data_IF_287392647435
#
_entry.id   IF_287392647435
#
_cell.length_a   1.000
_cell.length_b   1.000
_cell.length_c   1.000
_cell.angle_alpha   90.00
_cell.angle_beta   90.00
_cell.angle_gamma   90.00
#
_symmetry.space_group_name_H-M   'P 1'
#
loop_
_entity.id
_entity.type
_entity.pdbx_description
1 polymer ?
#
# COMPACT_ATOMS: atom_id res chain seq x y z
N UNK A 1 -16.85 21.51 -14.23
CA UNK A 1 -15.70 22.56 -14.49
C UNK A 1 -15.07 23.15 -13.53
N UNK A 2 -13.19 22.40 -13.97
CA UNK A 2 -12.40 22.65 -12.43
C UNK A 2 -12.14 23.85 -12.89
N UNK A 3 -12.10 24.96 -12.00
CA UNK A 3 -11.72 25.97 -12.02
C UNK A 3 -10.22 25.77 -11.27
N UNK A 4 -9.45 25.85 -12.23
CA UNK A 4 -7.95 25.86 -11.44
C UNK A 4 -7.82 27.82 -11.11
N UNK A 5 -7.27 27.31 -9.62
CA UNK A 5 -6.85 27.90 -8.24
C UNK A 5 -6.09 29.19 -9.61
N UNK A 6 -6.39 30.66 -9.40
CA UNK A 6 -5.55 31.81 -9.45
C UNK A 6 -4.11 31.99 -9.11
N UNK A 7 -3.29 30.64 -7.86
CA UNK A 7 -2.54 30.74 -7.90
C UNK A 7 -1.47 29.48 -8.91
N UNK A 8 -2.25 28.90 -9.87
CA UNK A 8 -1.66 27.79 -10.82
C UNK A 8 -1.52 28.39 -12.19
N UNK A 9 -0.02 28.55 -12.93
CA UNK A 9 -0.22 28.31 -14.23
C UNK A 9 -0.21 27.50 -14.70
N UNK A 10 -1.50 26.82 -15.53
CA UNK A 10 -1.27 25.42 -16.58
C UNK A 10 -0.58 25.67 -17.55
N UNK A 11 0.10 24.57 -17.50
CA UNK A 11 0.92 24.00 -19.24
C UNK A 11 0.59 23.13 -19.84
N UNK A 12 0.37 22.92 -21.15
CA UNK A 12 -0.38 22.34 -21.98
C UNK A 12 0.90 21.15 -22.14
N UNK A 13 1.17 20.02 -21.19
CA UNK A 13 2.58 18.76 -21.68
C UNK A 13 1.23 17.97 -22.72
N UNK A 14 1.64 17.43 -23.31
CA UNK A 14 1.28 16.38 -24.74
C UNK A 14 0.17 15.34 -23.99
N UNK A 15 0.94 14.89 -22.72
CA UNK A 15 0.03 13.93 -21.67
C UNK A 15 -1.46 14.52 -20.92
N UNK A 16 -1.67 15.95 -20.93
CA UNK A 16 -2.38 16.73 -20.13
C UNK A 16 -2.03 17.87 -19.47
N UNK A 17 -2.90 18.71 -18.69
CA UNK A 17 -2.49 19.94 -18.37
C UNK A 17 -1.05 19.24 -17.24
N UNK A 18 -0.37 20.70 -17.56
CA UNK A 18 0.40 20.64 -15.84
C UNK A 18 0.29 21.40 -14.94
N UNK A 19 0.36 21.37 -13.61
CA UNK A 19 0.67 22.42 -12.66
C UNK A 19 1.33 22.85 -11.95
N UNK A 20 1.56 24.49 -12.55
CA UNK A 20 3.03 25.34 -11.79
C UNK A 20 2.52 26.36 -11.01
N UNK A 21 3.25 25.89 -9.80
CA UNK A 21 2.68 27.75 -8.75
C UNK A 21 3.49 28.85 -9.27
N UNK A 22 2.69 29.76 -9.33
CA UNK A 22 2.95 30.96 -9.91
C UNK A 22 4.30 31.44 -8.95
N UNK A 23 4.08 31.46 -7.78
CA UNK A 23 5.04 32.01 -7.05
C UNK A 23 6.26 31.19 -6.86
N UNK A 24 6.35 30.00 -7.75
CA UNK A 24 7.68 29.15 -7.33
C UNK A 24 8.02 29.11 -8.69
N UNK A 25 8.14 29.70 -9.69
CA UNK A 25 8.74 29.68 -11.20
C UNK A 25 10.43 30.14 -10.97
N UNK A 26 10.44 31.47 -10.34
CA UNK A 26 11.70 31.89 -10.09
C UNK A 26 12.72 31.21 -9.31
N UNK A 27 11.94 30.45 -7.79
CA UNK A 27 12.43 29.41 -7.39
C UNK A 27 12.90 28.13 -8.34
N UNK A 28 12.08 27.58 -9.14
CA UNK A 28 12.64 26.52 -9.94
C UNK A 28 13.88 26.70 -10.57
N UNK A 29 14.09 28.04 -11.27
CA UNK A 29 15.37 28.40 -11.97
C UNK A 29 16.83 28.28 -11.48
N UNK A 30 16.27 27.90 -10.05
CA UNK A 30 17.70 27.87 -9.21
C UNK A 30 17.70 26.22 -8.84
N UNK A 31 17.15 25.59 -8.83
CA UNK A 31 17.20 24.01 -8.62
C UNK A 31 17.82 23.37 -9.63
N UNK A 32 19.08 22.70 -8.84
CA UNK A 32 20.27 22.22 -9.61
C UNK A 32 20.11 21.06 -9.37
N UNK A 33 19.01 20.25 -8.38
CA UNK A 33 19.48 18.52 -8.04
C UNK A 33 17.80 18.06 -7.55
N UNK A 34 16.99 17.22 -8.12
CA UNK A 34 15.62 16.70 -8.03
C UNK A 34 15.70 15.28 -7.59
N UNK A 35 14.75 15.24 -5.98
CA UNK A 35 14.62 14.13 -5.59
C UNK A 35 13.61 13.84 -6.20
N UNK A 36 13.21 12.42 -6.46
CA UNK A 36 11.99 11.77 -6.94
C UNK A 36 11.64 10.86 -5.63
N UNK A 37 9.85 10.87 -5.84
CA UNK A 37 9.19 9.64 -5.10
C UNK A 37 9.46 8.83 -6.49
N UNK A 38 9.01 7.56 -6.08
CA UNK A 38 9.10 6.14 -6.98
C UNK A 38 7.61 5.66 -7.15
N UNK A 39 6.88 5.88 -6.44
CA UNK A 39 5.91 5.17 -6.42
C UNK A 39 4.43 6.29 -7.01
N UNK A 40 4.01 6.10 -8.48
CA UNK A 40 3.22 6.82 -9.14
C UNK A 40 4.12 8.64 -9.40
N UNK A 41 5.20 8.34 -9.55
CA UNK A 41 6.33 9.01 -10.11
C UNK A 41 7.05 8.92 -10.92
N UNK A 42 7.96 7.72 -10.50
CA UNK A 42 9.01 7.08 -11.26
C UNK A 42 8.18 6.03 -12.25
N UNK A 43 7.27 5.39 -11.46
CA UNK A 43 6.60 3.85 -11.40
C UNK A 43 5.15 4.08 -11.94
N UNK A 44 4.38 3.62 -13.02
CA UNK A 44 3.24 3.46 -13.08
C UNK A 44 2.58 2.01 -11.84
N UNK A 45 1.86 2.21 -10.65
CA UNK A 45 1.33 1.63 -10.25
C UNK A 45 0.37 0.72 -10.57
N UNK A 46 -0.47 1.62 -11.31
CA UNK A 46 -2.15 1.20 -11.71
C UNK A 46 -2.24 0.01 -11.49
N UNK A 47 -1.51 -0.87 -12.85
CA UNK A 47 -2.03 -2.00 -13.02
C UNK A 47 -1.01 -3.02 -12.04
N UNK A 48 -0.74 -2.78 -10.97
CA UNK A 48 0.74 -3.21 -10.43
C UNK A 48 0.17 -3.48 -9.03
N UNK A 49 0.28 -2.87 -7.95
CA UNK A 49 -0.14 -2.18 -7.06
C UNK A 49 -1.23 -1.80 -6.81
N UNK A 50 -2.34 -1.65 -7.41
CA UNK A 50 -3.66 -1.18 -7.16
C UNK A 50 -4.61 -2.59 -7.45
N UNK A 51 -3.85 -3.60 -8.41
CA UNK A 51 -4.42 -4.76 -8.54
C UNK A 51 -4.03 -5.80 -7.62
N UNK A 52 -3.10 -5.34 -6.52
CA UNK A 52 -2.17 -6.44 -5.69
C UNK A 52 -3.14 -6.10 -4.65
N UNK A 53 -3.72 -5.00 -4.53
CA UNK A 53 -4.65 -4.52 -3.42
C UNK A 53 -5.94 -5.22 -3.44
N UNK A 54 -6.48 -5.25 -4.78
CA UNK A 54 -7.89 -5.96 -4.93
C UNK A 54 -7.47 -7.58 -4.85
N UNK A 55 -6.79 -8.15 -4.99
CA UNK A 55 -6.65 -9.28 -5.05
C UNK A 55 -5.97 -9.77 -3.72
N UNK A 56 -5.27 -9.20 -2.91
CA UNK A 56 -4.85 -9.14 -1.63
C UNK A 56 -6.50 -9.47 -0.91
N UNK A 57 -7.38 -8.54 -0.66
CA UNK A 57 -8.98 -8.22 -0.31
C UNK A 57 -9.69 -9.29 -0.54
N UNK A 58 -9.99 -9.24 -2.14
CA UNK A 58 -10.48 -10.92 -2.51
C UNK A 58 -9.85 -12.07 -2.10
N UNK A 59 -8.91 -12.68 -2.19
CA UNK A 59 -8.35 -13.55 -1.20
C UNK A 59 -8.50 -13.97 0.11
N UNK A 60 -8.40 -12.72 1.22
CA UNK A 60 -8.61 -12.93 2.31
C UNK A 60 -9.68 -12.97 2.75
N UNK A 61 -10.82 -12.41 1.72
CA UNK A 61 -12.14 -12.36 1.96
C UNK A 61 -13.27 -13.43 1.51
N UNK A 62 -11.89 -14.46 0.48
CA UNK A 62 -13.11 -15.71 0.23
C UNK A 62 -12.38 -16.43 0.97
N UNK A 63 -11.09 -16.53 1.56
CA UNK A 63 -10.67 -17.49 2.28
C UNK A 63 -11.37 -17.39 3.80
N UNK A 64 -11.82 -16.05 4.16
CA UNK A 64 -12.60 -16.10 5.92
C UNK A 64 -14.00 -16.44 5.70
N UNK A 65 -14.56 -16.39 4.50
CA UNK A 65 -16.13 -16.17 3.87
C UNK A 65 -16.52 -17.87 3.41
N UNK A 66 -15.39 -18.51 2.38
CA UNK A 66 -15.88 -19.45 1.26
C UNK A 66 -16.97 -18.47 -0.25
N UNK A 67 -16.87 -17.00 -0.52
CA UNK A 67 -17.20 -16.78 -1.39
C UNK A 67 -16.63 -15.56 -1.72
N UNK A 68 -16.93 -15.80 -3.03
CA UNK A 68 -16.10 -15.13 -4.01
C UNK A 68 -16.41 -13.57 -3.51
N UNK A 69 -15.51 -12.34 -3.56
CA UNK A 69 -16.17 -11.11 -3.77
C UNK A 69 -16.39 -10.95 -4.98
N UNK A 70 -17.42 -10.14 -5.16
CA UNK A 70 -17.73 -9.55 -6.43
C UNK A 70 -16.27 -8.55 -7.17
N UNK A 71 -16.39 -8.93 -8.40
CA UNK A 71 -14.80 -8.31 -9.38
C UNK A 71 -14.96 -6.73 -8.66
N UNK A 72 -16.28 -6.46 -9.01
CA UNK A 72 -16.35 -4.46 -9.27
C UNK A 72 -16.74 -4.16 -7.47
N UNK A 73 -16.50 -4.81 -6.50
CA UNK A 73 -16.31 -4.56 -4.97
C UNK A 73 -15.67 -3.47 -4.90
N UNK A 74 -14.26 -3.45 -5.17
CA UNK A 74 -13.08 -2.64 -4.84
C UNK A 74 -12.82 -1.92 -6.31
N UNK A 75 -12.76 -0.52 -6.49
CA UNK A 75 -12.86 -0.14 -7.69
C UNK A 75 -11.23 0.88 -7.46
N UNK A 76 -10.93 1.20 -8.87
CA UNK A 76 -9.54 1.72 -8.75
C UNK A 76 -10.42 3.53 -7.87
N UNK A 77 -11.48 4.08 -7.95
CA UNK A 77 -12.26 5.10 -7.30
C UNK A 77 -11.99 4.74 -6.24
N UNK A 78 -12.48 3.55 -5.66
CA UNK A 78 -12.30 2.83 -3.81
C UNK A 78 -10.96 3.22 -3.37
N UNK A 79 -9.99 2.76 -3.88
CA UNK A 79 -8.20 2.99 -3.94
C UNK A 79 -7.99 4.23 -3.64
N UNK A 80 -8.81 5.35 -4.45
CA UNK A 80 -8.33 6.76 -5.06
C UNK A 80 -8.67 7.12 -3.63
N UNK A 81 -10.13 6.78 -3.02
CA UNK A 81 -10.57 7.73 -2.26
C UNK A 81 -10.22 6.87 -0.70
N UNK A 82 -9.61 6.11 -0.41
CA UNK A 82 -8.72 5.83 0.50
C UNK A 82 -7.34 6.71 0.58
N UNK A 83 -7.01 6.42 -0.17
CA UNK A 83 -5.41 7.73 -0.65
C UNK A 83 -5.67 9.07 -0.37
N UNK A 84 -7.12 9.56 -0.85
CA UNK A 84 -7.80 11.12 -0.81
C UNK A 84 -7.21 11.21 0.72
N UNK A 85 -7.77 10.28 1.63
CA UNK A 85 -7.76 10.95 2.58
C UNK A 85 -6.62 11.09 3.40
N UNK A 86 -5.37 11.00 2.83
CA UNK A 86 -3.89 11.47 3.60
C UNK A 86 -3.07 10.13 4.36
N UNK A 87 -4.10 9.62 4.83
CA UNK A 87 -3.40 8.78 5.76
C UNK A 87 -2.97 7.27 5.15
N UNK A 88 -3.39 6.61 3.81
CA UNK A 88 -3.04 5.08 3.37
C UNK A 88 -2.18 5.31 2.43
N UNK A 89 -0.59 5.86 3.24
CA UNK A 89 0.89 6.00 2.27
C UNK A 89 1.16 4.52 2.02
N UNK A 90 0.49 3.65 2.39
CA UNK A 90 0.84 2.06 2.79
C UNK A 90 -0.26 1.29 2.17
N UNK A 91 -0.05 0.34 0.92
CA UNK A 91 -1.32 -0.48 0.33
C UNK A 91 -1.65 -1.75 1.30
N UNK A 92 -0.85 -2.16 2.19
CA UNK A 92 -1.50 -2.99 3.27
C UNK A 92 -2.08 -2.21 4.22
N UNK A 93 -2.29 -1.22 4.63
CA UNK A 93 -3.30 -0.70 5.42
C UNK A 93 -4.42 -0.25 4.54
N UNK A 94 -4.59 -0.11 2.88
CA UNK A 94 -5.48 -0.12 2.19
C UNK A 94 -6.17 -1.37 2.13
N UNK A 95 -5.81 -2.52 2.41
CA UNK A 95 -5.87 -4.05 2.21
C UNK A 95 -6.79 -4.26 3.38
N UNK A 96 -6.30 -3.55 4.54
CA UNK A 96 -6.54 -3.88 5.63
C UNK A 96 -7.85 -3.31 6.22
N UNK A 97 -8.39 -1.80 5.05
CA UNK A 97 -9.26 -0.87 5.66
C UNK A 97 -10.65 -1.58 4.84
N UNK A 98 -10.30 -2.38 3.51
CA UNK A 98 -11.05 -3.40 2.86
C UNK A 98 -11.31 -4.04 3.60
N UNK A 99 -10.50 -4.98 3.65
CA UNK A 99 -10.89 -6.48 4.70
C UNK A 99 -11.56 -6.24 5.83
N UNK A 100 -11.28 -5.35 6.67
CA UNK A 100 -12.17 -5.19 8.55
C UNK A 100 -13.39 -4.83 7.84
N UNK A 101 -13.35 -3.84 6.97
CA UNK A 101 -15.16 -3.15 6.38
C UNK A 101 -15.76 -4.38 6.09
N UNK A 102 -15.21 -5.03 4.87
CA UNK A 102 -15.98 -6.26 4.32
C UNK A 102 -17.05 -7.15 5.64
N UNK A 103 -15.46 -7.94 6.28
CA UNK A 103 -15.86 -8.68 7.51
C UNK A 103 -16.93 -8.17 8.87
N UNK A 104 -16.54 -6.93 9.36
CA UNK A 104 -17.42 -6.31 9.98
C UNK A 104 -18.87 -5.97 9.39
N UNK A 105 -19.13 -5.52 8.02
CA UNK A 105 -20.25 -5.44 7.72
C UNK A 105 -21.33 -6.53 7.34
N UNK A 106 -20.82 -7.95 7.49
CA UNK A 106 -21.55 -8.95 7.19
C UNK A 106 -22.63 -9.27 8.09
N UNK A 107 -23.78 -10.07 7.75
CA UNK A 107 -24.71 -10.31 8.78
C UNK A 107 -24.20 -10.92 10.09
N UNK A 108 -24.71 -10.69 11.06
CA UNK A 108 -24.82 -10.83 12.79
C UNK A 108 -24.39 -12.66 12.59
N UNK A 109 -25.26 -13.41 11.76
CA UNK A 109 -25.05 -14.98 12.13
C UNK A 109 -23.50 -15.41 10.99
N UNK A 110 -23.15 -14.64 10.11
CA UNK A 110 -21.98 -14.53 9.76
C UNK A 110 -20.68 -14.64 10.52
N UNK A 111 -21.05 -13.26 10.64
CA UNK A 111 -20.13 -13.16 12.18
C UNK A 111 -19.74 -13.86 13.39
N UNK A 112 -20.84 -14.40 13.50
CA UNK A 112 -20.90 -15.33 14.82
C UNK A 112 -20.17 -16.28 14.43
N UNK A 113 -20.41 -17.13 13.28
CA UNK A 113 -19.71 -18.34 13.18
C UNK A 113 -18.59 -18.35 12.72
N UNK A 114 -18.38 -17.14 12.43
CA UNK A 114 -16.54 -16.79 11.78
C UNK A 114 -15.94 -16.48 13.26
N UNK A 115 -16.78 -15.80 14.14
CA UNK A 115 -15.81 -15.18 15.52
C UNK A 115 -15.82 -16.89 16.22
N UNK A 116 -16.41 -17.83 16.63
CA UNK A 116 -16.94 -19.44 16.78
C UNK A 116 -15.22 -19.98 16.45
N UNK A 117 -14.92 -19.69 14.51
CA UNK A 117 -13.75 -20.39 14.13
C UNK A 117 -12.55 -19.96 14.41
N UNK A 118 -12.46 -18.67 14.37
CA UNK A 118 -11.35 -17.59 14.78
C UNK A 118 -10.88 -18.03 15.91
N UNK A 119 -11.95 -18.54 16.73
CA UNK A 119 -11.20 -18.32 18.22
C UNK A 119 -10.84 -20.10 18.37
N UNK A 120 -11.14 -20.43 17.84
CA UNK A 120 -10.32 -22.07 17.63
C UNK A 120 -9.04 -22.14 17.24
N UNK A 121 -8.62 -20.81 16.31
CA UNK A 121 -7.56 -20.93 15.39
C UNK A 121 -6.74 -20.48 16.01
N UNK A 122 -6.65 -18.97 16.47
CA UNK A 122 -6.08 -17.99 17.14
C UNK A 122 -4.80 -18.10 17.59
N UNK A 123 -4.93 -19.58 18.47
CA UNK A 123 -3.43 -19.63 19.28
C UNK A 123 -2.15 -20.57 18.08
N UNK A 124 -2.85 -20.56 17.11
CA UNK A 124 -2.03 -21.12 16.04
C UNK A 124 -1.05 -20.44 15.89
N UNK A 125 0.29 -19.99 15.39
CA UNK A 125 1.57 -19.24 15.61
C UNK A 125 1.77 -19.35 13.97
N UNK A 126 1.49 -20.35 13.34
CA UNK A 126 1.89 -20.24 11.78
C UNK A 126 0.65 -19.72 10.98
N UNK A 127 0.96 -17.83 10.93
CA UNK A 127 0.02 -17.63 10.37
C UNK A 127 -0.93 -18.53 8.61
N UNK A 128 0.12 -19.07 8.09
CA UNK A 128 -0.25 -19.57 6.64
C UNK A 128 -1.19 -21.20 7.09
N UNK A 129 -0.72 -21.91 7.96
CA UNK A 129 -1.35 -23.06 8.29
C UNK A 129 -3.07 -22.37 9.14
N UNK A 130 -2.90 -21.15 9.66
CA UNK A 130 -4.07 -20.38 10.41
C UNK A 130 -5.31 -20.19 9.49
N UNK A 131 -4.42 -19.19 8.20
CA UNK A 131 -5.62 -19.03 6.92
C UNK A 131 -6.06 -19.65 6.11
N UNK A 132 -5.07 -20.99 6.08
CA UNK A 132 -5.66 -22.10 5.05
C UNK A 132 -6.55 -23.51 6.09
N UNK A 133 -6.48 -23.01 7.33
CA UNK A 133 -7.20 -24.16 7.86
C UNK A 133 -8.91 -23.29 7.83
N UNK A 134 -9.03 -21.94 7.89
CA UNK A 134 -9.88 -21.33 7.91
C UNK A 134 -10.19 -21.34 6.62
N UNK A 135 -9.93 -21.12 5.66
CA UNK A 135 -9.87 -21.18 4.25
C UNK A 135 -10.49 -22.65 3.91
N UNK A 136 -10.17 -23.83 4.15
CA UNK A 136 -10.21 -25.08 4.24
C UNK A 136 -11.98 -25.41 4.93
N UNK A 137 -12.24 -24.76 5.92
CA UNK A 137 -13.70 -25.34 6.27
C UNK A 137 -14.46 -24.19 5.66
N UNK A 138 -14.06 -22.97 5.46
CA UNK A 138 -15.26 -21.77 4.70
C UNK A 138 -15.71 -22.76 3.28
N UNK A 139 -14.46 -23.28 2.82
CA UNK A 139 -14.73 -24.00 1.18
C UNK A 139 -15.38 -25.19 1.09
N UNK A 140 -16.04 -25.65 2.73
CA UNK A 140 -17.00 -26.77 2.91
C UNK A 140 -17.84 -26.81 3.13
N UNK A 141 -17.68 -25.31 3.54
CA UNK A 141 -19.14 -24.87 4.69
C UNK A 141 -19.40 -23.03 4.87
N UNK A 142 -19.75 -22.67 3.58
CA UNK A 142 -19.43 -21.64 3.17
C UNK A 142 -20.52 -20.68 4.12
N UNK A 143 -20.00 -19.28 4.46
CA UNK A 143 -21.15 -18.07 5.20
C UNK A 143 -21.63 -17.55 4.39
N UNK A 144 -23.17 -17.74 4.87
CA UNK A 144 -24.57 -17.13 4.41
C UNK A 144 -24.33 -15.56 4.61
N UNK A 145 -24.05 -15.20 3.48
CA UNK A 145 -24.29 -13.17 3.72
C UNK A 145 -25.01 -12.97 2.83
N UNK A 146 -26.15 -13.66 2.61
CA UNK A 146 -27.36 -13.66 1.84
C UNK A 146 -27.27 -12.49 0.51
N UNK A 147 -27.88 -11.28 0.76
CA UNK A 147 -27.70 -10.08 -0.75
C UNK A 147 -26.23 -9.46 -0.03
N UNK A 148 -25.12 -9.64 1.20
CA UNK A 148 -24.42 -8.52 1.65
C UNK A 148 -23.73 -7.86 0.49
N UNK A 149 -22.88 -8.74 -0.76
CA UNK A 149 -21.97 -7.94 -1.53
C UNK A 149 -22.46 -7.37 -2.42
N UNK A 150 -23.61 -7.17 -2.90
CA UNK A 150 -24.54 -6.84 -4.06
C UNK A 150 -24.13 -4.92 -3.27
N UNK A 151 -24.30 -4.84 -2.39
CA UNK A 151 -24.61 -3.08 -2.12
C UNK A 151 -23.10 -2.53 -1.39
N UNK A 152 -22.47 -3.89 -0.99
CA UNK A 152 -21.35 -3.76 0.12
C UNK A 152 -20.11 -2.43 -1.07
N UNK A 153 -20.31 -2.49 -2.53
CA UNK A 153 -19.59 -1.11 -3.06
C UNK A 153 -19.77 -0.05 -2.53
N UNK A 154 -20.55 0.76 -2.44
CA UNK A 154 -21.22 1.56 -2.48
C UNK A 154 -20.99 1.95 -0.77
N UNK A 155 -21.49 1.28 0.04
CA UNK A 155 -21.20 1.33 1.61
C UNK A 155 -19.89 2.18 1.52
N UNK A 156 -18.86 1.15 0.92
CA UNK A 156 -17.22 1.06 1.16
C UNK A 156 -16.86 2.41 0.45
N UNK A 157 -17.23 2.70 -0.21
CA UNK A 157 -17.13 4.00 -0.86
C UNK A 157 -17.57 4.86 0.20
N UNK A 158 -18.38 4.56 0.79
CA UNK A 158 -19.02 5.98 2.08
C UNK A 158 -18.37 5.93 2.97
N UNK A 159 -18.14 4.80 3.46
CA UNK A 159 -16.69 4.18 4.64
C UNK A 159 -15.51 5.47 4.30
N UNK A 160 -15.19 5.17 2.99
CA UNK A 160 -13.91 6.24 2.96
C UNK A 160 -13.82 7.74 3.40
N UNK A 161 -15.06 7.95 3.68
CA UNK A 161 -15.56 9.69 3.84
C UNK A 161 -15.62 9.53 5.35
N UNK A 162 -15.29 8.48 6.34
CA UNK A 162 -14.80 8.42 7.68
C UNK A 162 -13.32 7.94 7.80
N UNK A 163 -12.45 8.15 6.82
CA UNK A 163 -11.06 7.92 6.95
C UNK A 163 -10.35 9.57 6.81
N UNK A 164 -9.57 9.63 8.13
CA UNK A 164 -8.26 10.89 7.86
C UNK A 164 -7.17 9.91 7.76
N UNK A 165 -5.83 11.32 8.08
CA UNK A 165 -4.48 10.86 8.13
C UNK A 165 -3.96 10.25 9.04
N UNK A 166 -4.72 9.36 10.10
CA UNK A 166 -4.59 8.35 10.66
C UNK A 166 -3.90 6.97 10.14
N UNK A 167 -5.06 7.00 8.95
CA UNK A 167 -4.53 5.85 8.15
C UNK A 167 -5.68 4.25 8.95
N UNK A 168 -4.54 3.40 8.78
CA UNK A 168 -5.51 2.07 9.66
C UNK A 168 -6.29 2.43 11.07
N UNK A 169 -5.57 3.53 11.67
CA UNK A 169 -5.79 4.04 12.90
C UNK A 169 -7.67 4.51 12.67
N UNK A 170 -7.76 5.29 11.49
CA UNK A 170 -9.04 5.99 11.11
C UNK A 170 -10.03 4.94 10.93
N UNK A 171 -9.56 3.82 10.35
CA UNK A 171 -10.32 2.40 10.19
C UNK A 171 -10.89 1.58 11.43
N UNK A 172 -10.10 1.39 12.30
CA UNK A 172 -10.41 1.22 13.84
C UNK A 172 -11.29 2.37 14.45
N UNK A 173 -11.13 3.31 14.56
CA UNK A 173 -12.07 4.19 14.75
C UNK A 173 -13.37 4.06 14.28
N UNK A 174 -13.46 4.11 12.55
CA UNK A 174 -14.92 4.45 12.34
C UNK A 174 -15.53 2.99 12.40
N UNK A 175 -15.02 1.93 12.27
CA UNK A 175 -15.65 0.56 12.85
C UNK A 175 -16.53 0.69 14.34
N UNK A 176 -15.29 0.92 15.25
CA UNK A 176 -15.72 0.84 16.44
C UNK A 176 -16.72 1.71 17.14
N UNK A 177 -16.47 2.94 16.37
CA UNK A 177 -17.59 3.72 16.77
C UNK A 177 -19.21 3.78 16.01
N UNK A 178 -19.18 2.93 15.17
CA UNK A 178 -20.87 2.50 14.37
C UNK A 178 -20.99 1.73 15.55
N UNK A 179 -21.44 1.16 16.45
CA UNK A 179 -21.94 0.56 17.58
C UNK A 179 -22.61 -0.76 17.18
N UNK A 180 -22.37 -0.95 15.98
CA UNK A 180 -22.59 -2.05 15.24
C UNK A 180 -22.04 -3.45 15.68
N UNK A 181 -20.64 -3.42 15.80
CA UNK A 181 -19.15 -4.74 16.16
C UNK A 181 -18.70 -4.62 17.67
N UNK A 182 -18.98 -5.37 17.88
CA UNK A 182 -18.58 -5.65 19.28
C UNK A 182 -16.91 -5.87 19.28
N UNK A 183 -16.24 -4.82 20.33
CA UNK A 183 -14.80 -4.72 20.88
C UNK A 183 -13.97 -6.04 20.54
N UNK A 184 -14.78 -7.06 20.96
CA UNK A 184 -14.46 -8.46 21.16
C UNK A 184 -13.74 -8.94 19.73
N UNK A 185 -15.19 -8.91 18.90
CA UNK A 185 -15.21 -9.64 17.55
C UNK A 185 -14.13 -8.64 16.68
N UNK A 186 -14.02 -7.07 17.23
CA UNK A 186 -12.95 -6.47 16.23
C UNK A 186 -12.20 -7.05 16.48
N UNK A 187 -11.34 -7.14 17.87
CA UNK A 187 -9.97 -7.35 18.39
C UNK A 187 -9.35 -8.49 18.06
N UNK A 188 -10.01 -9.52 17.87
CA UNK A 188 -9.76 -10.94 17.44
C UNK A 188 -10.32 -10.82 15.94
N UNK A 189 -10.66 -10.51 15.17
CA UNK A 189 -10.33 -10.36 14.07
C UNK A 189 -9.09 -10.05 13.32
N UNK A 190 -8.65 -8.20 14.04
CA UNK A 190 -7.31 -7.56 13.84
C UNK A 190 -6.55 -8.67 14.13
N UNK A 191 -6.68 -8.98 15.17
CA UNK A 191 -5.23 -10.21 15.50
C UNK A 191 -5.08 -11.53 14.92
N UNK A 192 -6.40 -11.82 13.84
CA UNK A 192 -6.10 -12.87 13.64
C UNK A 192 -5.28 -11.92 12.03
N UNK A 193 -5.96 -11.40 11.77
CA UNK A 193 -5.43 -10.89 10.67
C UNK A 193 -3.90 -9.85 10.51
N UNK A 194 -3.59 -9.22 11.35
CA UNK A 194 -3.02 -8.18 11.31
C UNK A 194 -2.45 -7.62 12.87
N UNK A 195 -1.75 -8.56 13.16
CA UNK A 195 -1.34 -8.50 14.53
C UNK A 195 -0.07 -7.94 14.18
N UNK A 196 0.81 -7.79 13.54
CA UNK A 196 1.70 -7.06 12.98
C UNK A 196 1.88 -6.45 11.72
N UNK A 197 3.27 -5.26 11.73
CA UNK A 197 2.98 -4.78 10.40
C UNK A 197 4.67 -5.78 9.51
N UNK A 198 4.70 -7.11 9.75
CA UNK A 198 5.90 -7.72 9.12
C UNK A 198 5.57 -8.84 7.93
N UNK A 199 5.77 -8.71 6.97
CA UNK A 199 5.54 -10.23 6.49
C UNK A 199 6.22 -11.57 6.97
N UNK A 200 5.44 -12.39 7.00
CA UNK A 200 5.48 -13.54 7.88
C UNK A 200 4.70 -13.83 9.02
N UNK A 201 4.72 -12.59 9.65
CA UNK A 201 3.62 -12.55 10.95
C UNK A 201 2.24 -11.76 10.73
N UNK A 202 1.95 -11.59 9.94
CA UNK A 202 0.78 -10.73 9.30
C UNK A 202 0.07 -11.48 7.98
N UNK A 203 -0.97 -11.49 7.91
CA UNK A 203 -1.72 -12.21 7.00
C UNK A 203 -2.02 -11.21 5.82
N UNK A 204 -2.57 -9.91 6.29
CA UNK A 204 -2.71 -9.00 5.23
C UNK A 204 -1.21 -8.62 4.38
N UNK A 205 -0.20 -8.51 5.28
CA UNK A 205 1.44 -8.21 4.58
C UNK A 205 1.83 -9.20 3.68
N UNK A 206 1.75 -10.28 4.65
CA UNK A 206 1.97 -11.88 3.85
C UNK A 206 1.46 -12.07 2.44
N UNK A 207 -0.13 -12.23 2.22
CA UNK A 207 -0.46 -12.58 1.25
C UNK A 207 -0.66 -10.80 0.09
N UNK A 208 -0.53 -9.78 0.42
CA UNK A 208 -0.47 -9.16 -0.32
C UNK A 208 1.18 -8.69 -1.23
N UNK A 209 2.05 -9.16 -0.18
CA UNK A 209 3.28 -8.85 -1.15
C UNK A 209 3.60 -10.49 -1.75
N UNK A 210 2.97 -11.51 -1.37
CA UNK A 210 3.40 -12.48 -2.34
C UNK A 210 2.54 -12.48 -3.95
N UNK A 211 1.19 -11.63 -3.64
CA UNK A 211 0.57 -11.45 -4.66
C UNK A 211 1.68 -10.37 -5.84
N UNK A 212 2.02 -9.44 -4.72
CA UNK A 212 2.25 -8.20 -5.50
C UNK A 212 3.53 -8.76 -6.36
N UNK A 213 5.04 -9.59 -5.55
CA UNK A 213 5.74 -9.52 -5.70
C UNK A 213 6.30 -11.06 -6.73
N UNK A 214 5.25 -12.03 -6.43
CA UNK A 214 5.03 -13.53 -6.87
C UNK A 214 6.11 -14.38 -6.24
N UNK A 215 6.22 -15.58 -6.44
CA UNK A 215 6.62 -15.98 -5.66
C UNK A 215 8.47 -16.08 -5.76
N UNK A 216 8.65 -15.51 -6.97
CA UNK A 216 10.57 -16.21 -7.15
C UNK A 216 10.91 -14.23 -6.61
N UNK A 217 10.31 -13.54 -6.53
CA UNK A 217 10.90 -12.09 -6.41
C UNK A 217 10.51 -11.80 -4.76
N UNK A 218 8.94 -12.40 -4.40
CA UNK A 218 8.72 -12.68 -2.95
C UNK A 218 10.03 -13.18 -1.73
N UNK A 219 10.72 -14.34 -2.49
CA UNK A 219 11.85 -15.45 -1.34
C UNK A 219 12.54 -14.51 -1.64
N UNK A 220 12.80 -13.60 -2.68
CA UNK A 220 14.29 -13.26 -2.55
C UNK A 220 14.45 -11.48 -2.09
N UNK A 221 12.79 -11.27 -1.76
CA UNK A 221 13.01 -9.86 -0.94
C UNK A 221 12.81 -9.91 0.64
N UNK A 222 12.05 -11.25 1.11
CA UNK A 222 11.68 -11.21 2.28
C UNK A 222 12.06 -12.80 2.87
N UNK A 223 12.96 -13.41 2.17
CA UNK A 223 13.33 -14.61 2.55
C UNK A 223 12.65 -15.64 3.26
N UNK A 224 11.11 -15.89 2.94
CA UNK A 224 10.20 -16.33 3.47
C UNK A 224 9.43 -17.37 2.08
N UNK A 225 9.54 -18.44 1.99
CA UNK A 225 8.57 -19.27 0.97
C UNK A 225 7.22 -18.86 1.34
N UNK A 226 6.71 -18.62 -0.40
CA UNK A 226 5.56 -18.46 -0.94
C UNK A 226 4.42 -19.52 -0.57
N UNK A 227 3.42 -18.69 -0.11
CA UNK A 227 2.43 -20.20 0.34
C UNK A 227 1.31 -20.29 -0.22
N UNK A 228 0.82 -18.86 -0.57
CA UNK A 228 -0.90 -18.44 -1.00
C UNK A 228 -0.69 -18.16 -2.45
N UNK A 229 0.41 -17.60 -3.07
CA UNK A 229 0.41 -17.25 -4.36
C UNK A 229 1.32 -18.01 -4.67
N UNK A 230 1.41 -18.48 -5.90
CA UNK A 230 1.96 -19.20 -7.17
C UNK A 230 1.88 -18.79 -8.40
N UNK A 231 1.49 -17.64 -8.43
CA UNK A 231 1.24 -17.35 -9.96
C UNK A 231 2.35 -15.92 -10.32
N UNK A 232 1.82 -15.25 -11.21
CA UNK A 232 2.61 -14.45 -11.98
C UNK A 232 2.26 -13.67 -11.05
N UNK A 233 3.40 -12.60 -10.59
CA UNK A 233 3.44 -11.40 -9.30
C UNK A 233 3.58 -9.86 -10.17
N UNK A 234 1.95 -9.35 -9.66
CA UNK A 234 1.28 -8.10 -10.33
C UNK A 234 2.25 -7.06 -10.78
N UNK A 235 3.28 -7.11 -9.97
CA UNK A 235 4.60 -6.40 -10.19
C UNK A 235 5.04 -6.39 -11.89
N UNK A 236 4.78 -7.30 -12.71
CA UNK A 236 5.53 -7.53 -13.81
C UNK A 236 4.20 -6.59 -14.06
N UNK A 237 3.41 -6.17 -14.17
CA UNK A 237 2.38 -4.85 -14.89
C UNK A 237 3.18 -3.34 -14.41
N UNK A 238 4.05 -3.78 -13.53
CA UNK A 238 4.42 -2.38 -13.13
C UNK A 238 5.69 -1.64 -14.41
N UNK A 239 4.92 -0.20 -15.09
CA UNK A 239 5.80 0.68 -16.02
C UNK A 239 6.77 1.55 -15.84
N UNK A 240 7.93 1.91 -16.03
CA UNK A 240 8.53 3.50 -15.97
C UNK A 240 7.53 3.99 -16.22
N UNK A 241 7.48 5.37 -15.68
CA UNK A 241 6.75 6.47 -16.31
C UNK A 241 8.06 7.43 -16.88
N UNK A 242 8.94 7.53 -16.26
CA UNK A 242 9.71 8.11 -17.22
C UNK A 242 11.06 7.27 -18.12
N UNK A 243 11.82 8.02 -18.84
CA UNK A 243 12.42 6.94 -19.50
C UNK A 243 14.29 7.47 -19.57
N UNK A 244 15.33 7.00 -20.67
CA UNK A 244 16.47 7.88 -20.36
C UNK A 244 16.67 9.50 -21.21
N UNK A 245 15.87 9.04 -21.97
CA UNK A 245 15.48 10.60 -22.81
C UNK A 245 15.23 11.77 -22.34
N UNK A 246 14.16 11.58 -21.26
CA UNK A 246 13.25 12.50 -20.36
C UNK A 246 14.33 12.67 -19.30
N UNK A 247 15.37 12.00 -18.69
CA UNK A 247 16.18 12.18 -17.55
C UNK A 247 17.29 12.63 -18.29
N UNK A 248 17.96 12.45 -19.34
CA UNK A 248 19.37 13.24 -19.99
C UNK A 248 18.49 14.56 -20.07
N UNK A 249 17.22 15.25 -20.73
CA UNK A 249 16.66 16.43 -21.02
C UNK A 249 16.65 16.92 -19.53
N UNK A 250 16.36 16.25 -18.71
CA UNK A 250 16.38 17.25 -17.42
C UNK A 250 17.63 17.31 -16.74
N UNK A 251 18.76 16.21 -16.97
CA UNK A 251 20.17 16.12 -16.50
C UNK A 251 20.85 17.36 -16.97
N UNK A 252 20.44 17.99 -18.52
CA UNK A 252 21.38 19.01 -19.48
C UNK A 252 20.25 20.12 -18.97
N UNK A 253 19.03 20.81 -18.69
CA UNK A 253 19.01 21.45 -17.73
C UNK A 253 19.42 21.91 -16.41
N UNK A 254 19.65 21.04 -15.49
CA UNK A 254 19.93 21.15 -14.24
C UNK A 254 21.45 21.43 -14.41
N UNK A 255 22.82 20.94 -15.14
CA UNK A 255 23.88 21.01 -15.69
C UNK A 255 24.11 19.72 -15.17
N UNK A 256 23.69 18.39 -15.06
CA UNK A 256 24.45 17.40 -14.56
C UNK A 256 23.36 16.58 -14.27
N UNK A 257 23.53 15.12 -13.57
CA UNK A 257 22.65 14.27 -13.29
C UNK A 257 22.48 14.04 -11.75
N UNK A 258 21.76 15.26 -10.95
CA UNK A 258 21.92 15.29 -9.50
C UNK A 258 20.15 14.51 -8.87
N UNK A 259 20.38 13.61 -9.29
CA UNK A 259 18.87 13.04 -9.18
C UNK A 259 18.98 11.97 -7.85
N UNK A 260 18.33 12.45 -7.04
CA UNK A 260 17.70 11.37 -5.62
C UNK A 260 16.85 10.39 -5.65
N UNK A 261 16.30 9.88 -4.89
CA UNK A 261 14.78 8.67 -4.73
C UNK A 261 14.25 9.21 -3.25
N UNK A 262 13.36 9.15 -2.99
CA UNK A 262 12.85 8.99 -1.51
C UNK A 262 11.90 8.26 -1.55
N UNK A 263 11.93 6.91 -1.62
CA UNK A 263 10.75 6.23 -1.72
C UNK A 263 9.98 5.44 -0.32
N UNK A 264 8.76 5.16 -0.36
CA UNK A 264 8.10 4.72 0.76
C UNK A 264 8.40 2.84 0.45
N UNK A 265 8.25 2.81 -0.55
CA UNK A 265 8.95 1.34 -1.04
C UNK A 265 10.17 0.41 -1.31
N UNK A 266 10.37 -0.85 -1.07
CA UNK A 266 11.34 -1.40 -0.90
C UNK A 266 12.19 -1.06 -2.59
N UNK A 267 13.47 -1.33 -2.08
CA UNK A 267 14.63 -0.92 -3.15
C UNK A 267 14.62 -2.40 -4.28
N UNK A 268 14.12 -3.33 -3.79
CA UNK A 268 14.54 -4.56 -4.45
C UNK A 268 12.80 -4.92 -5.68
N UNK A 269 11.87 -4.39 -5.46
CA UNK A 269 10.84 -4.39 -6.29
C UNK A 269 10.81 -2.97 -7.40
N UNK A 270 11.37 -1.88 -6.75
CA UNK A 270 11.75 -0.43 -7.72
C UNK A 270 12.16 -1.00 -8.36
N UNK A 271 13.75 -1.67 -8.54
CA UNK A 271 14.74 -1.75 -9.23
C UNK A 271 14.61 -3.04 -10.10
N UNK A 272 13.68 -3.78 -10.00
CA UNK A 272 13.20 -4.89 -11.08
C UNK A 272 12.31 -4.31 -12.29
N UNK A 273 11.61 -3.72 -11.59
CA UNK A 273 10.61 -2.59 -12.71
C UNK A 273 11.62 -1.51 -13.42
N UNK A 274 12.34 -0.65 -13.12
CA UNK A 274 13.23 0.81 -13.37
C UNK A 274 14.07 -0.16 -13.99
N UNK A 275 15.01 -1.12 -13.52
CA UNK A 275 16.66 -1.68 -14.24
C UNK A 275 17.32 -1.02 -14.54
N UNK A 276 17.38 -0.78 -15.62
CA UNK A 276 18.67 0.19 -15.91
C UNK A 276 18.40 1.58 -15.63
N UNK A 277 17.43 2.21 -15.69
CA UNK A 277 17.29 3.61 -15.04
C UNK A 277 17.63 3.93 -14.06
N UNK A 278 17.71 2.73 -12.70
CA UNK A 278 18.04 2.95 -11.52
C UNK A 278 19.64 3.49 -11.94
N UNK A 279 20.56 3.63 -12.90
CA UNK A 279 21.98 3.78 -13.10
C UNK A 279 21.94 5.87 -12.91
N UNK A 280 20.77 6.69 -13.28
CA UNK A 280 20.78 7.99 -13.35
C UNK A 280 20.35 8.74 -12.02
N UNK A 281 20.72 7.75 -10.68
CA UNK A 281 20.22 8.26 -9.48
C UNK A 281 21.46 7.78 -8.96
N UNK A 282 21.76 8.88 -8.09
CA UNK A 282 23.08 9.11 -7.08
C UNK A 282 22.34 7.92 -5.68
N UNK A 283 23.57 6.79 -5.76
CA UNK A 283 23.51 5.71 -5.03
C UNK A 283 23.23 6.86 -3.53
N UNK A 284 23.70 7.68 -3.10
CA UNK A 284 24.14 8.05 -1.63
C UNK A 284 22.84 8.95 -1.54
N UNK A 285 22.24 9.57 -2.56
CA UNK A 285 20.48 10.04 -2.51
C UNK A 285 19.65 9.42 -2.58
N UNK A 286 19.55 8.34 -2.98
CA UNK A 286 18.96 6.99 -3.48
C UNK A 286 18.44 6.23 -1.84
N UNK A 287 17.31 6.70 -1.50
CA UNK A 287 16.94 6.18 -0.07
C UNK A 287 15.43 5.46 -0.60
N UNK A 288 15.23 4.11 0.29
CA UNK A 288 13.82 3.61 0.04
C UNK A 288 13.52 2.77 1.71
N UNK A 289 12.78 2.44 1.75
CA UNK A 289 11.74 1.89 2.80
C UNK A 289 12.99 0.43 3.53
N UNK A 290 14.10 0.02 2.77
CA UNK A 290 15.03 -0.82 3.49
C UNK A 290 15.93 -0.13 4.17
N UNK A 291 16.38 1.53 3.96
CA UNK A 291 17.24 1.95 4.84
C UNK A 291 16.50 2.92 5.65
N UNK A 292 15.14 3.18 5.50
CA UNK A 292 14.28 3.62 6.80
C UNK A 292 14.26 2.56 7.97
N UNK A 293 14.04 1.31 7.30
CA UNK A 293 13.76 0.65 8.55
C UNK A 293 15.25 0.01 9.23
N UNK A 294 16.33 0.23 8.41
CA UNK A 294 17.85 -0.36 9.08
C UNK A 294 18.11 1.15 9.94
N UNK A 295 17.58 2.60 9.76
CA UNK A 295 17.98 3.33 10.36
C UNK A 295 17.27 3.44 11.68
N UNK A 296 15.44 3.04 11.70
CA UNK A 296 15.06 2.91 12.73
C UNK A 296 15.64 1.70 14.10
N UNK A 297 16.11 0.53 13.42
CA UNK A 297 16.84 -0.10 14.26
C UNK A 297 18.08 0.06 15.08
N UNK A 298 18.88 1.25 13.94
CA UNK A 298 20.04 1.70 15.05
C UNK A 298 19.38 2.48 15.83
N UNK A 299 18.24 3.38 15.94
CA UNK A 299 17.75 3.86 16.78
C UNK A 299 17.03 2.89 18.33
N UNK A 300 16.40 1.86 17.93
CA UNK A 300 16.05 0.73 18.43
C UNK A 300 17.53 -0.07 19.19
N UNK A 301 18.08 0.17 18.57
CA UNK A 301 19.51 -0.68 19.56
C UNK A 301 20.10 0.21 20.43
N UNK A 302 20.03 1.63 20.50
CA UNK A 302 20.22 2.62 21.13
C UNK A 302 18.53 2.71 22.36
N UNK A 303 17.83 2.12 22.39
CA UNK A 303 16.53 2.04 23.32
C UNK A 303 15.80 3.16 22.75
N UNK A 304 15.63 3.68 21.57
CA UNK A 304 14.81 4.50 21.37
C UNK A 304 13.85 4.21 20.33
N UNK A 305 12.76 4.35 20.79
CA UNK A 305 11.38 3.82 19.46
C UNK A 305 10.95 5.46 19.08
N UNK A 306 11.36 4.93 17.02
CA UNK A 306 11.02 6.16 16.57
C UNK A 306 10.25 5.60 15.28
N UNK A 307 9.44 6.72 14.63
CA UNK A 307 8.82 6.27 13.34
C UNK A 307 9.92 7.36 12.03
N UNK A 308 10.63 6.97 11.46
CA UNK A 308 10.98 7.06 10.45
C UNK A 308 10.57 7.58 8.90
N UNK A 309 9.68 6.81 8.89
CA UNK A 309 8.71 6.20 7.38
C UNK A 309 7.50 7.33 7.20
N UNK A 310 7.41 7.97 5.79
CA UNK A 310 6.43 8.92 5.51
C UNK A 310 5.22 8.70 6.54
N UNK A 311 5.04 10.17 7.27
CA UNK A 311 5.31 11.66 6.55
C UNK A 311 6.47 12.26 6.90
N UNK A 312 7.05 11.35 7.72
CA UNK A 312 8.41 11.40 8.41
C UNK A 312 9.38 12.22 7.57
N UNK A 313 9.79 13.43 7.27
CA UNK A 313 10.66 13.79 6.33
C UNK A 313 12.38 13.21 6.04
N UNK A 314 12.60 11.99 7.38
CA UNK A 314 13.72 11.36 7.42
C UNK A 314 14.39 11.05 5.96
N UNK A 315 13.73 10.25 4.69
CA UNK A 315 14.00 9.98 3.13
C UNK A 315 14.40 10.92 2.69
N UNK A 316 13.76 12.03 2.89
CA UNK A 316 13.93 13.73 1.56
C UNK A 316 15.22 13.97 2.46
N UNK A 317 15.25 14.22 3.78
CA UNK A 317 16.46 14.56 4.18
C UNK A 317 17.38 14.21 4.18
N UNK A 318 17.76 12.66 4.31
CA UNK A 318 18.89 11.90 3.57
C UNK A 318 19.53 11.74 2.62
N UNK A 319 18.06 11.78 1.60
CA UNK A 319 18.72 11.74 0.12
C UNK A 319 18.79 13.26 -0.03
N UNK A 320 18.73 14.35 0.17
CA UNK A 320 19.14 15.54 0.16
C UNK A 320 20.59 15.95 0.48
N UNK A 321 21.04 15.27 1.60
CA UNK A 321 22.44 14.92 2.28
C UNK A 321 23.19 14.42 1.29
N UNK A 322 22.41 13.67 0.77
CA UNK A 322 23.85 12.39 -0.39
C UNK A 322 23.81 13.15 -1.56
N UNK A 323 23.07 14.39 -1.98
CA UNK A 323 23.16 15.04 -3.40
C UNK A 323 24.42 16.26 -3.07
N UNK A 324 24.89 16.78 -2.02
CA UNK A 324 25.06 17.77 -1.65
C UNK A 324 24.53 19.33 -2.54
N UNK A 325 23.38 19.61 -2.58
CA UNK A 325 23.41 20.62 -3.30
C UNK A 325 23.34 21.84 -2.52
#
# INVERSE_FOLDING_TARGET
MNLVPRKYITLDANSGAAYLRRDKVRLLEKVDAVIFDCDGVLIDIRESYDRAIVKAASYIFESMTGCAMPENLVSDKTIFLFRRSGGFNNDWDIVYGITMFLLCEMPSGAREKLEKIMKTLIDEKNISKRLLTIREIFSADKLDLGSFPENSAANLEGFTNLLDVNGASSVDKAILSSGKISRGFYNLLRAFLHESEKVGESIIATVFEEIFCGSKLFRETYGVEPIFYSGQGMIENGKPIVNHDSLRRLSSILGGARFGIASGSRLKPARYILRDLMGWFDPKATVFLDDVERAEDEYFKKKLRVNLKKPNPFSLLKSASGLEP
#
